data_IF_024972583919
#
_entry.id   IF_024972583919
#
_cell.length_a   1.000
_cell.length_b   1.000
_cell.length_c   1.000
_cell.angle_alpha   90.00
_cell.angle_beta   90.00
_cell.angle_gamma   90.00
#
_symmetry.space_group_name_H-M   'P 1'
#
loop_
_entity.id
_entity.type
_entity.pdbx_description
1 polymer ?
#
# COMPACT_ATOMS: atom_id res chain seq x y z
N UNK A 1 23.80 0.24 -2.53
CA UNK A 1 22.58 0.29 -2.96
C UNK A 1 21.46 0.82 -2.57
N UNK A 2 21.34 2.36 -2.91
CA UNK A 2 20.61 2.90 -2.13
C UNK A 2 18.82 2.17 -2.08
N UNK A 3 18.49 2.27 -1.06
CA UNK A 3 16.94 1.61 -0.92
C UNK A 3 16.52 2.39 -1.16
N UNK A 4 15.57 2.25 -3.07
CA UNK A 4 14.47 3.60 -3.57
C UNK A 4 13.57 3.35 -2.20
N UNK A 5 12.82 4.02 -1.87
CA UNK A 5 11.57 3.88 -0.97
C UNK A 5 10.79 3.65 -1.94
N UNK A 6 9.68 2.84 -1.46
CA UNK A 6 8.74 1.99 -2.62
C UNK A 6 7.60 3.29 -2.82
N UNK A 7 7.17 3.22 -3.83
CA UNK A 7 6.08 3.77 -4.08
C UNK A 7 4.54 2.81 -3.98
N UNK A 8 3.89 3.20 -3.50
CA UNK A 8 2.47 2.59 -3.20
C UNK A 8 2.12 1.72 -4.36
N UNK A 9 2.10 0.27 -4.25
CA UNK A 9 1.54 -0.30 -5.65
C UNK A 9 0.23 -0.63 -5.58
N UNK A 10 -0.86 0.37 -5.20
CA UNK A 10 -2.41 0.08 -5.07
C UNK A 10 -2.63 1.46 -6.01
N UNK A 11 -1.91 3.19 -5.59
CA UNK A 11 -2.21 4.26 -5.98
C UNK A 11 -1.40 4.48 -7.14
N UNK A 12 -0.24 4.04 -6.98
CA UNK A 12 1.36 4.83 -7.41
C UNK A 12 2.11 5.77 -6.63
N UNK A 13 1.13 6.67 -5.84
CA UNK A 13 2.21 7.64 -5.16
C UNK A 13 3.27 7.09 -4.13
N UNK A 14 4.23 8.37 -3.63
CA UNK A 14 4.89 8.05 -2.68
C UNK A 14 4.64 7.79 -1.53
N UNK A 15 4.97 6.95 -0.61
CA UNK A 15 4.88 6.43 0.73
C UNK A 15 5.75 7.44 1.82
N UNK A 16 5.16 8.17 2.57
CA UNK A 16 5.56 8.93 3.70
C UNK A 16 6.05 7.57 4.87
N UNK A 17 6.75 7.87 4.73
CA UNK A 17 7.59 6.41 6.01
C UNK A 17 8.35 6.86 6.84
N UNK A 18 8.80 8.11 7.29
CA UNK A 18 8.48 9.16 8.45
C UNK A 18 7.35 9.55 9.56
N UNK A 19 6.01 9.30 8.88
CA UNK A 19 4.88 9.11 9.09
C UNK A 19 4.47 8.69 10.38
N UNK A 20 3.76 8.94 11.47
CA UNK A 20 3.36 8.02 12.30
C UNK A 20 2.19 6.65 11.95
N UNK A 21 2.30 5.64 12.91
CA UNK A 21 1.94 4.25 12.35
C UNK A 21 0.18 4.35 12.41
N UNK A 22 -0.56 5.58 12.61
CA UNK A 22 -2.02 6.03 12.35
C UNK A 22 -2.12 7.01 11.39
N UNK A 23 -1.09 7.27 11.07
CA UNK A 23 -1.19 8.41 9.39
C UNK A 23 -1.64 7.13 8.24
N UNK A 24 -2.65 8.13 7.76
CA UNK A 24 -3.23 7.31 6.18
C UNK A 24 -2.37 6.89 5.06
N UNK A 25 -1.11 7.59 5.19
CA UNK A 25 0.17 7.60 4.22
C UNK A 25 1.29 7.29 4.50
N UNK A 26 0.69 6.50 5.82
CA UNK A 26 1.94 5.36 6.59
C UNK A 26 1.98 4.19 5.71
N UNK A 27 3.56 4.02 5.84
CA UNK A 27 4.18 2.57 5.23
C UNK A 27 3.28 1.85 5.85
N UNK A 28 2.91 0.42 5.20
CA UNK A 28 2.35 -0.64 6.00
C UNK A 28 2.77 -1.75 4.63
N UNK A 29 3.01 -2.81 4.82
CA UNK A 29 3.29 -4.12 3.88
C UNK A 29 1.43 -4.59 3.34
N UNK A 30 1.23 -4.82 1.90
CA UNK A 30 0.34 -5.26 1.77
C UNK A 30 0.37 -6.73 1.19
N UNK A 31 -0.26 -7.59 1.35
CA UNK A 31 -0.46 -8.99 0.67
C UNK A 31 -1.46 -8.92 -0.85
N UNK A 32 -0.26 -8.36 -1.86
CA UNK A 32 -1.21 -8.49 -3.60
C UNK A 32 -2.05 -9.45 -3.27
N UNK A 33 -1.92 -10.83 -3.24
CA UNK A 33 -3.14 -11.62 -2.82
C UNK A 33 -3.56 -11.26 -1.49
N UNK A 34 -4.75 -11.37 -1.28
CA UNK A 34 -5.03 -11.60 0.51
C UNK A 34 -4.88 -13.31 1.13
N UNK A 35 -4.11 -13.23 2.00
CA UNK A 35 -4.27 -14.53 2.62
C UNK A 35 -5.35 -14.99 2.72
N UNK A 36 -7.29 -14.54 2.80
CA UNK A 36 -8.50 -15.19 2.69
C UNK A 36 -8.39 -15.44 1.38
N UNK A 37 -7.47 -15.30 0.11
CA UNK A 37 -7.93 -15.63 -1.12
C UNK A 37 -6.87 -16.81 -1.43
N UNK A 38 -6.56 -17.36 -0.55
CA UNK A 38 -5.07 -18.55 -0.76
C UNK A 38 -4.02 -17.83 -1.14
N UNK A 39 -3.85 -16.59 -1.01
CA UNK A 39 -2.53 -15.80 -1.34
C UNK A 39 -1.29 -16.14 -0.43
N UNK A 40 -0.15 -16.76 -0.96
CA UNK A 40 1.21 -17.15 0.23
C UNK A 40 1.87 -15.96 0.79
N UNK A 41 2.07 -16.38 1.93
CA UNK A 41 2.85 -15.47 2.96
C UNK A 41 4.13 -15.57 2.51
N UNK A 42 4.65 -15.46 1.27
CA UNK A 42 6.00 -15.10 0.43
C UNK A 42 6.47 -13.87 0.35
N UNK A 43 7.69 -13.06 0.65
CA UNK A 43 7.92 -11.87 0.31
C UNK A 43 7.61 -11.72 -1.03
N UNK A 44 7.66 -12.51 -2.23
CA UNK A 44 7.19 -12.38 -3.73
C UNK A 44 5.78 -11.77 -3.79
N UNK A 45 4.93 -12.16 -2.06
CA UNK A 45 3.19 -11.33 -2.66
C UNK A 45 3.60 -10.45 -1.42
N UNK A 46 4.33 -9.61 -0.93
CA UNK A 46 3.83 -8.65 -0.36
C UNK A 46 4.75 -7.83 -0.89
N UNK A 47 3.96 -6.12 -0.56
CA UNK A 47 4.43 -4.74 -1.24
C UNK A 47 4.31 -3.68 -0.61
N UNK A 48 4.79 -2.62 -1.16
CA UNK A 48 4.93 -1.52 -0.41
C UNK A 48 3.01 -0.92 -0.38
N UNK A 49 2.61 -0.22 0.76
CA UNK A 49 1.26 0.37 -0.09
C UNK A 49 1.29 1.28 1.29
N UNK A 50 0.18 2.13 0.76
CA UNK A 50 -0.04 3.53 2.32
C UNK A 50 -1.11 2.31 3.20
N UNK A 51 -1.41 2.78 4.25
CA UNK A 51 -2.37 2.42 5.34
C UNK A 51 -3.76 2.45 5.27
N UNK A 52 -4.22 3.70 4.34
CA UNK A 52 -5.11 3.84 3.91
C UNK A 52 -5.65 3.06 2.65
N UNK A 53 -4.72 2.90 1.54
CA UNK A 53 -4.59 2.36 0.54
C UNK A 53 -4.64 0.40 1.00
N UNK A 54 -4.08 0.40 1.96
CA UNK A 54 -4.16 -1.38 2.01
C UNK A 54 -5.87 -1.62 2.97
N UNK A 55 -5.88 -0.28 4.19
CA UNK A 55 -7.43 -0.56 4.31
C UNK A 55 -8.43 -0.55 3.72
N UNK A 56 -8.32 0.06 2.18
CA UNK A 56 -9.49 0.21 1.04
C UNK A 56 -9.40 -1.27 0.62
N UNK A 57 -8.56 -1.79 0.57
CA UNK A 57 -8.16 -2.67 -0.47
C UNK A 57 -8.74 -4.06 0.29
N UNK A 58 -8.54 -4.49 1.42
CA UNK A 58 -9.02 -5.47 2.47
C UNK A 58 -8.45 -6.88 1.79
N UNK A 59 -9.67 -7.82 1.82
CA UNK A 59 -9.48 -8.79 1.24
C UNK A 59 -9.98 -8.81 -0.23
N UNK A 60 -9.45 -7.98 -0.76
CA UNK A 60 -10.40 -7.75 -2.55
C UNK A 60 -8.68 -7.57 -3.11
N UNK A 61 -8.27 -8.67 -4.72
CA UNK A 61 -7.38 -8.43 -5.27
C UNK A 61 -7.12 -7.43 -5.91
N UNK A 62 -8.12 -6.61 -6.09
CA UNK A 62 -7.73 -5.17 -6.65
C UNK A 62 -9.07 -4.04 -6.13
N UNK A 63 -7.93 -3.27 -5.43
CA UNK A 63 -8.67 -1.89 -4.73
C UNK A 63 -8.75 -1.19 -5.45
N UNK A 64 -10.30 0.06 -5.32
CA UNK A 64 -10.69 0.94 -6.04
C UNK A 64 -10.01 2.11 -6.06
N UNK A 65 -9.68 2.12 -7.01
CA UNK A 65 -8.18 3.38 -7.96
C UNK A 65 -8.64 4.72 -7.01
N UNK A 66 -7.36 4.36 -5.86
CA UNK A 66 -7.95 6.05 -5.15
C UNK A 66 -6.80 6.93 -5.78
N UNK A 67 -7.34 7.71 -6.67
CA UNK A 67 -6.67 8.72 -6.70
C UNK A 67 -6.66 9.91 -5.90
N UNK A 68 -6.14 10.63 -4.55
CA UNK A 68 -6.24 11.19 -3.98
C UNK A 68 -4.79 12.17 -4.27
N UNK A 69 -5.08 12.76 -5.55
CA UNK A 69 -4.83 13.82 -6.29
C UNK A 69 -5.07 15.07 -5.42
N UNK A 70 -4.14 15.04 -3.91
CA UNK A 70 -4.19 16.28 -2.96
C UNK A 70 -3.65 17.63 -3.57
N UNK A 71 -3.56 17.97 -4.96
CA UNK A 71 -3.31 18.89 -5.72
C UNK A 71 -4.18 20.14 -5.67
N UNK A 72 -5.15 20.21 -5.33
CA UNK A 72 -5.84 21.34 -5.10
C UNK A 72 -6.07 21.71 -3.74
N UNK A 73 -5.16 23.20 -3.71
CA UNK A 73 -5.45 23.98 -2.62
C UNK A 73 -6.63 24.27 -1.83
#
# INVERSE_FOLDING_TARGET
>A
MKAIRAACHICGEAIDYEAGWLDPRSFVVDHVIPLAKQGPDTMANKAAAHRACNSKKRARLVAPIIKRSGSLK
#
